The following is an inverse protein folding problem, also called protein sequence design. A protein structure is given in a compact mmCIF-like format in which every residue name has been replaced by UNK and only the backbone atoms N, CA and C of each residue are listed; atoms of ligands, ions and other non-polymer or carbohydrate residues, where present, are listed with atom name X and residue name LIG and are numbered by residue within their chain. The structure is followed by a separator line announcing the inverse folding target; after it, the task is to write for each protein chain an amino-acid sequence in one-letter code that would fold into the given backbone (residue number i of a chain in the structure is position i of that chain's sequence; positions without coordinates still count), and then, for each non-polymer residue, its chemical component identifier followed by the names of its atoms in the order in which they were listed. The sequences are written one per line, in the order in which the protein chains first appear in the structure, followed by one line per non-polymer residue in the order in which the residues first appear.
data_IF_161295237561
#
_entry.id   IF_161295237561
#
_cell.length_a   1.000
_cell.length_b   1.000
_cell.length_c   1.000
_cell.angle_alpha   90.00
_cell.angle_beta   90.00
_cell.angle_gamma   90.00
#
_symmetry.space_group_name_H-M   'P 1'
#
loop_
_entity.id
_entity.type
_entity.pdbx_description
1 polymer ?
#
# COMPACT_ATOMS: atom_id res chain seq x y z
N UNK A 1 10.37 -18.00 -24.04
CA UNK A 1 10.43 -16.74 -22.56
C UNK A 1 9.10 -16.10 -23.55
N UNK A 2 8.11 -15.09 -23.01
CA UNK A 2 7.47 -14.24 -23.44
C UNK A 2 8.21 -13.23 -23.05
N UNK A 3 8.03 -11.96 -24.19
CA UNK A 3 8.71 -10.65 -24.68
C UNK A 3 9.06 -9.86 -23.22
N UNK A 4 7.81 -10.03 -22.78
CA UNK A 4 7.87 -9.23 -21.20
C UNK A 4 8.85 -9.97 -20.18
N UNK A 5 9.17 -11.28 -20.50
CA UNK A 5 9.84 -12.98 -19.96
C UNK A 5 11.35 -11.83 -19.87
N UNK A 6 11.49 -11.68 -21.43
CA UNK A 6 13.12 -11.13 -21.84
C UNK A 6 13.76 -9.85 -21.12
N UNK A 7 12.49 -8.80 -21.36
CA UNK A 7 12.91 -7.83 -20.71
C UNK A 7 12.86 -7.40 -18.95
N UNK A 8 12.08 -8.52 -18.54
CA UNK A 8 12.16 -9.21 -16.65
C UNK A 8 13.68 -9.05 -16.22
N UNK A 9 13.94 -10.48 -17.45
CA UNK A 9 14.88 -11.33 -17.24
C UNK A 9 16.34 -10.36 -17.29
N UNK A 10 16.12 -9.25 -18.50
CA UNK A 10 17.77 -8.43 -18.99
C UNK A 10 17.42 -7.46 -18.16
N UNK A 11 16.77 -7.88 -16.89
CA UNK A 11 17.16 -6.03 -16.30
C UNK A 11 16.76 -4.61 -16.59
N UNK A 12 15.31 -4.63 -17.74
CA UNK A 12 14.90 -3.92 -18.69
C UNK A 12 13.97 -3.21 -18.09
N UNK A 13 14.35 -2.67 -16.63
CA UNK A 13 12.41 -2.66 -16.03
C UNK A 13 11.75 -1.36 -16.45
N UNK A 14 12.39 -0.43 -16.97
CA UNK A 14 12.05 0.75 -17.45
C UNK A 14 10.73 0.83 -18.51
N UNK A 15 11.92 -0.08 -19.16
CA UNK A 15 10.81 -0.57 -20.19
C UNK A 15 9.30 -1.08 -19.96
N UNK A 16 9.03 -2.03 -19.00
CA UNK A 16 8.03 -2.15 -18.35
C UNK A 16 7.10 -1.30 -17.63
N UNK A 17 7.99 -0.52 -17.10
CA UNK A 17 7.22 0.86 -16.57
C UNK A 17 6.64 2.09 -17.31
N UNK A 18 7.07 2.01 -18.48
CA UNK A 18 6.73 3.02 -19.76
C UNK A 18 5.62 2.31 -20.49
N UNK A 19 5.47 1.05 -21.03
CA UNK A 19 4.45 0.11 -20.82
C UNK A 19 3.51 0.11 -19.95
N UNK A 20 3.65 0.29 -18.96
CA UNK A 20 2.66 -0.02 -17.55
C UNK A 20 1.55 1.27 -17.85
N UNK A 21 2.67 2.55 -17.81
CA UNK A 21 1.66 4.15 -17.99
C UNK A 21 1.47 4.05 -19.13
N UNK A 22 1.66 3.59 -19.92
CA UNK A 22 0.28 3.89 -21.58
C UNK A 22 -0.54 2.95 -21.76
N UNK A 23 -0.38 1.97 -21.04
CA UNK A 23 -1.96 1.31 -20.20
C UNK A 23 -2.85 1.81 -19.20
N UNK A 24 -2.06 2.61 -18.29
CA UNK A 24 -3.34 3.46 -17.80
C UNK A 24 -3.85 4.72 -18.16
N UNK A 25 -3.43 5.27 -19.55
CA UNK A 25 -4.32 6.49 -20.44
C UNK A 25 -4.92 4.89 -21.40
N UNK A 26 -4.84 3.88 -22.02
CA UNK A 26 -5.54 2.89 -22.49
C UNK A 26 -6.04 1.46 -21.94
N UNK A 27 -7.13 1.53 -21.60
CA UNK A 27 -7.60 0.56 -20.45
C UNK A 27 -8.03 -0.50 -21.16
N UNK A 28 -8.29 -0.59 -22.44
CA UNK A 28 -8.39 -1.97 -23.15
C UNK A 28 -7.06 -2.93 -23.10
N UNK A 29 -5.81 -2.12 -22.81
CA UNK A 29 -4.29 -3.34 -22.87
C UNK A 29 -3.92 -3.55 -21.41
N UNK A 30 -5.15 -2.84 -20.46
CA UNK A 30 -4.57 -3.02 -18.85
C UNK A 30 -4.71 -4.59 -18.32
N UNK A 31 -6.12 -5.25 -18.94
CA UNK A 31 -5.98 -6.08 -19.03
C UNK A 31 -4.50 -7.65 -19.66
N UNK A 32 -4.53 -7.54 -20.97
CA UNK A 32 -3.49 -8.11 -21.58
C UNK A 32 -2.22 -7.70 -20.71
N UNK A 33 -1.62 -6.90 -20.50
CA UNK A 33 -0.46 -6.95 -19.50
C UNK A 33 -0.08 -7.39 -18.18
N UNK A 34 -1.22 -6.97 -16.97
CA UNK A 34 -1.74 -7.88 -16.05
C UNK A 34 -1.61 -9.42 -16.54
N UNK A 35 -1.69 -10.24 -17.48
CA UNK A 35 -1.80 -11.10 -17.75
C UNK A 35 -0.16 -11.72 -18.15
N UNK A 36 0.00 -11.13 -18.95
CA UNK A 36 1.69 -10.96 -19.49
C UNK A 36 3.00 -10.77 -18.35
N UNK A 37 2.40 -10.12 -17.01
CA UNK A 37 3.20 -9.88 -16.30
C UNK A 37 2.78 -11.10 -15.13
N UNK A 38 1.69 -11.43 -14.40
CA UNK A 38 1.46 -12.68 -13.94
C UNK A 38 1.80 -13.92 -14.60
N UNK A 39 2.39 -14.23 -15.93
CA UNK A 39 3.01 -15.22 -17.20
C UNK A 39 3.83 -15.51 -16.54
N UNK A 40 4.87 -13.93 -16.42
CA UNK A 40 6.43 -13.93 -16.24
C UNK A 40 6.48 -14.21 -15.48
N UNK A 41 5.99 -13.86 -14.22
CA UNK A 41 6.56 -14.15 -12.54
C UNK A 41 5.79 -15.49 -12.05
N UNK A 42 5.28 -16.00 -12.92
CA UNK A 42 4.98 -17.93 -12.52
C UNK A 42 3.51 -17.64 -11.65
N UNK A 43 2.59 -16.77 -11.74
CA UNK A 43 1.78 -16.20 -10.81
C UNK A 43 0.19 -16.71 -11.51
N UNK A 44 -0.21 -17.00 -12.14
CA UNK A 44 -1.26 -16.94 -13.06
C UNK A 44 -2.46 -17.66 -12.21
N UNK A 45 -2.34 -18.40 -11.24
CA UNK A 45 -3.09 -19.32 -10.50
C UNK A 45 -3.98 -18.38 -9.27
N UNK A 46 -5.00 -18.90 -8.86
CA UNK A 46 -5.44 -17.86 -8.22
C UNK A 46 -4.99 -17.89 -6.70
N UNK A 47 -4.64 -19.01 -6.43
CA UNK A 47 -3.38 -19.22 -4.68
C UNK A 47 -1.87 -18.55 -5.28
N UNK A 48 -1.44 -18.37 -6.24
CA UNK A 48 -0.30 -17.59 -6.64
C UNK A 48 -0.08 -16.33 -6.92
N UNK A 49 -2.01 -15.87 -6.87
CA UNK A 49 -1.98 -14.02 -7.44
C UNK A 49 -1.88 -13.94 -6.12
N UNK A 50 -1.93 -13.72 -4.88
CA UNK A 50 -1.77 -13.32 -3.56
C UNK A 50 -0.38 -12.92 -3.41
N UNK A 51 1.01 -13.79 -4.02
CA UNK A 51 1.91 -12.81 -3.94
C UNK A 51 2.60 -12.19 -4.97
N UNK A 52 1.67 -11.45 -5.92
CA UNK A 52 1.69 -10.48 -7.07
C UNK A 52 2.67 -9.51 -6.32
N UNK A 53 2.15 -8.75 -4.71
CA UNK A 53 3.15 -7.77 -4.41
C UNK A 53 4.25 -8.48 -4.22
N UNK A 54 4.61 -9.10 -3.32
CA UNK A 54 6.01 -9.86 -3.13
C UNK A 54 6.93 -9.87 -4.19
N UNK A 55 6.14 -10.46 -5.39
CA UNK A 55 6.84 -11.04 -6.77
C UNK A 55 7.41 -9.90 -7.57
N UNK A 56 6.73 -8.62 -7.53
CA UNK A 56 6.50 -7.37 -8.17
C UNK A 56 7.96 -6.55 -7.37
N UNK A 57 7.62 -6.47 -6.14
CA UNK A 57 8.24 -5.67 -5.40
C UNK A 57 9.95 -6.03 -5.96
N UNK A 58 10.49 -7.11 -5.63
CA UNK A 58 11.87 -8.10 -6.21
C UNK A 58 12.12 -8.39 -7.61
N UNK A 59 10.77 -7.99 -8.45
CA UNK A 59 11.11 -8.81 -9.92
C UNK A 59 11.28 -10.03 -9.57
N UNK A 60 10.89 -10.95 -8.96
CA UNK A 60 10.86 -12.16 -8.47
C UNK A 60 10.15 -13.15 -9.07
N UNK A 61 10.09 -14.26 -9.69
CA UNK A 61 9.07 -15.56 -10.21
C UNK A 61 8.98 -16.09 -8.59
N UNK A 62 7.83 -17.00 -8.74
CA UNK A 62 7.21 -17.37 -7.93
C UNK A 62 8.07 -18.66 -7.90
N UNK A 63 8.68 -19.01 -7.97
CA UNK A 63 9.76 -20.24 -7.96
C UNK A 63 10.81 -19.67 -7.45
N UNK A 64 11.69 -18.47 -7.33
CA UNK A 64 12.99 -17.98 -6.88
C UNK A 64 12.46 -17.51 -5.72
N UNK A 65 11.30 -17.23 -5.43
CA UNK A 65 10.67 -16.71 -4.44
C UNK A 65 10.17 -17.92 -3.51
N UNK A 66 9.86 -19.04 -3.76
CA UNK A 66 9.55 -20.12 -2.97
C UNK A 66 10.54 -21.41 -3.56
N UNK A 67 11.59 -21.23 -3.18
CA UNK A 67 12.95 -22.29 -3.63
C UNK A 67 12.39 -23.71 -3.55
N UNK A 68 11.42 -23.97 -2.02
CA UNK A 68 11.20 -25.13 -1.86
C UNK A 68 9.27 -25.38 -2.36
N UNK A 69 9.09 -26.55 -3.11
CA UNK A 69 8.14 -26.81 -3.85
C UNK A 69 7.13 -27.19 -2.74
N UNK A 70 6.90 -26.88 -1.73
CA UNK A 70 5.80 -26.72 -0.63
C UNK A 70 5.37 -25.47 -0.20
N UNK A 71 4.41 -24.56 -0.41
CA UNK A 71 4.04 -23.28 0.20
C UNK A 71 3.42 -23.40 1.73
N UNK A 72 4.41 -23.46 2.76
CA UNK A 72 5.06 -23.13 3.72
C UNK A 72 3.94 -21.62 4.09
N UNK A 73 2.84 -21.41 4.39
CA UNK A 73 2.57 -19.37 4.86
C UNK A 73 3.04 -19.83 6.20
N UNK A 74 3.75 -20.72 7.24
CA UNK A 74 4.36 -19.81 8.27
C UNK A 74 6.19 -19.46 7.90
N UNK A 75 6.72 -19.83 6.88
CA UNK A 75 7.92 -19.71 6.48
C UNK A 75 7.85 -19.17 4.65
N UNK A 76 7.08 -17.85 4.96
CA UNK A 76 6.90 -16.79 3.82
C UNK A 76 8.66 -16.05 3.88
N UNK A 77 9.22 -15.90 2.54
CA UNK A 77 10.38 -14.97 3.09
C UNK A 77 10.47 -14.00 3.53
N UNK A 78 11.19 -13.21 4.19
CA UNK A 78 10.79 -11.69 4.46
C UNK A 78 11.32 -11.02 3.45
N UNK A 79 10.50 -9.93 2.82
CA UNK A 79 10.81 -9.38 1.86
C UNK A 79 12.18 -8.60 2.37
N UNK A 80 13.37 -8.95 1.28
CA UNK A 80 14.63 -8.93 1.58
C UNK A 80 14.97 -7.04 0.01
N UNK A 81 14.18 -7.82 -0.79
CA UNK A 81 14.54 -6.58 -2.14
C UNK A 81 13.30 -6.15 -2.77
N UNK A 82 13.43 -4.62 -2.38
CA UNK A 82 11.89 -4.14 -3.00
C UNK A 82 12.93 -3.06 -3.08
N UNK A 83 12.68 -3.12 -4.66
CA UNK A 83 13.35 -2.31 -5.88
C UNK A 83 11.99 -1.33 -6.08
N UNK A 84 13.09 -0.10 -6.43
CA UNK A 84 12.86 1.20 -6.95
C UNK A 84 11.23 0.83 -7.94
N UNK A 85 11.61 0.67 -9.27
CA UNK A 85 10.87 -0.28 -10.12
C UNK A 85 10.03 -1.15 -9.89
N UNK A 86 9.95 -2.04 -9.01
CA UNK A 86 8.77 -3.05 -8.67
C UNK A 86 7.91 -2.25 -7.73
N UNK A 87 8.67 -1.02 -6.60
CA UNK A 87 7.56 -0.52 -6.01
C UNK A 87 6.43 1.15 -7.27
N UNK A 88 7.42 1.07 -7.97
CA UNK A 88 6.60 2.00 -9.03
C UNK A 88 5.93 1.43 -9.89
N UNK A 89 5.66 0.12 -10.19
CA UNK A 89 5.54 -0.60 -11.16
C UNK A 89 3.77 -1.03 -10.60
N UNK A 90 3.87 -1.11 -8.96
CA UNK A 90 2.73 -1.23 -8.52
C UNK A 90 1.84 -0.28 -7.61
N UNK A 91 2.74 1.31 -7.80
CA UNK A 91 1.67 2.33 -8.12
C UNK A 91 1.24 2.44 -9.37
N UNK A 92 1.67 2.14 -10.41
CA UNK A 92 0.89 2.20 -11.50
C UNK A 92 -0.18 1.63 -11.81
N UNK A 93 0.08 -0.12 -11.44
CA UNK A 93 -1.04 -0.90 -10.93
C UNK A 93 -2.34 -0.42 -10.27
N UNK A 94 -1.82 -0.27 -9.45
CA UNK A 94 -3.01 0.55 -8.08
C UNK A 94 -4.12 1.33 -9.35
N UNK A 95 -3.39 2.03 -10.45
CA UNK A 95 -4.15 3.09 -10.84
C UNK A 95 -5.41 2.31 -12.12
N UNK A 96 -4.73 1.43 -12.40
CA UNK A 96 -5.93 0.81 -13.46
C UNK A 96 -7.15 0.62 -13.19
N UNK A 97 -8.13 -0.19 -14.01
CA UNK A 97 -9.91 -0.03 -13.57
C UNK A 97 -9.51 -0.98 -12.91
N UNK A 98 -9.13 -2.58 -13.15
CA UNK A 98 -9.16 -3.68 -12.89
C UNK A 98 -7.80 -3.97 -11.55
N UNK A 99 -7.71 -2.84 -10.50
CA UNK A 99 -7.00 -3.14 -10.01
C UNK A 99 -6.56 -4.05 -9.05
N UNK A 100 -8.04 -5.28 -8.45
CA UNK A 100 -8.39 -5.76 -7.36
C UNK A 100 -7.05 -7.17 -7.23
N UNK A 101 -6.70 -7.37 -8.01
CA UNK A 101 -5.14 -8.80 -7.84
C UNK A 101 -4.08 -8.20 -7.05
N UNK A 102 -3.96 -6.95 -7.72
CA UNK A 102 -2.89 -6.18 -6.45
C UNK A 102 -3.22 -5.71 -5.43
N UNK A 103 -4.30 -5.47 -4.62
CA UNK A 103 -5.01 -4.81 -3.81
C UNK A 103 -5.43 -6.63 -2.77
N UNK A 104 -5.56 -7.75 -3.68
CA UNK A 104 -6.23 -8.48 -2.96
C UNK A 104 -4.54 -9.11 -2.36
N UNK A 105 -3.00 -9.46 -3.34
CA UNK A 105 -2.04 -9.27 -3.03
C UNK A 105 -1.54 -8.47 -1.45
N UNK A 106 -2.22 -7.38 -1.77
CA UNK A 106 -1.87 -6.64 -0.48
C UNK A 106 -2.47 -6.88 1.06
N UNK A 107 -3.68 -7.71 0.91
CA UNK A 107 -4.43 -8.20 1.83
C UNK A 107 -3.85 -9.54 2.49
N UNK A 108 -3.19 -10.14 1.68
CA UNK A 108 -2.46 -11.07 2.35
C UNK A 108 -1.47 -11.28 3.04
N UNK A 109 -0.78 -10.47 2.41
CA UNK A 109 1.11 -10.23 3.01
C UNK A 109 0.93 -9.74 4.51
N UNK A 110 1.96 -10.59 4.98
CA UNK A 110 2.22 -11.08 6.57
C UNK A 110 2.29 -9.33 6.77
N UNK A 111 1.92 -9.47 8.16
CA UNK A 111 2.20 -8.16 8.80
C UNK A 111 3.84 -7.36 8.64
N UNK A 112 4.85 -8.33 8.70
CA UNK A 112 6.08 -8.30 8.80
C UNK A 112 6.50 -7.42 7.37
N UNK A 113 5.78 -7.99 6.33
CA UNK A 113 6.21 -7.77 5.11
C UNK A 113 5.45 -5.81 4.60
N UNK A 114 4.53 -5.90 5.01
CA UNK A 114 3.83 -4.85 4.81
C UNK A 114 4.55 -3.56 6.03
N UNK A 115 4.94 -4.14 7.22
CA UNK A 115 6.17 -2.98 7.90
C UNK A 115 7.41 -2.42 6.61
N UNK A 116 7.82 -4.17 6.14
CA UNK A 116 9.43 -3.99 5.28
C UNK A 116 9.04 -3.10 4.09
N UNK A 117 7.87 -2.99 3.40
CA UNK A 117 7.24 -2.31 2.45
C UNK A 117 7.02 -0.58 3.22
N UNK A 118 6.46 -0.15 4.22
CA UNK A 118 6.42 0.69 4.60
C UNK A 118 7.32 1.38 5.00
N UNK A 119 8.33 0.72 6.06
CA UNK A 119 9.62 1.58 6.65
C UNK A 119 10.77 1.61 5.14
N UNK A 120 10.40 0.93 4.06
CA UNK A 120 11.37 0.83 2.81
C UNK A 120 11.31 2.53 1.98
N UNK A 121 12.07 2.77 1.52
CA UNK A 121 12.40 4.29 0.75
C UNK A 121 11.77 3.93 -0.58
N UNK A 122 11.64 2.79 -1.42
CA UNK A 122 10.93 2.91 -2.31
C UNK A 122 9.41 2.01 -2.48
N UNK A 123 9.02 1.42 -1.12
CA UNK A 123 8.40 0.54 -0.78
C UNK A 123 7.07 1.79 -0.03
N UNK A 124 7.75 2.20 0.80
CA UNK A 124 6.32 3.70 1.47
C UNK A 124 6.11 4.33 0.14
N UNK A 125 6.73 4.90 -0.62
CA UNK A 125 5.51 5.31 -2.08
C UNK A 125 4.38 4.45 -2.29
N UNK A 126 4.53 3.25 -2.39
CA UNK A 126 3.67 2.54 -2.46
C UNK A 126 2.23 2.18 -1.53
N UNK A 127 2.72 2.41 -0.52
CA UNK A 127 1.54 1.72 0.39
C UNK A 127 0.75 3.55 0.67
N UNK A 128 1.62 4.60 0.34
CA UNK A 128 0.94 5.63 0.37
C UNK A 128 -0.10 6.02 -0.39
N UNK A 129 0.42 5.30 -1.81
CA UNK A 129 -0.90 5.58 -2.98
C UNK A 129 -1.62 4.14 -2.50
N UNK A 130 -1.71 3.41 -2.05
CA UNK A 130 -2.80 2.45 -1.66
C UNK A 130 -3.99 2.78 -1.04
N UNK A 131 -3.11 3.91 0.33
CA UNK A 131 -4.29 4.96 1.46
C UNK A 131 -4.65 5.67 0.68
N UNK A 132 -4.15 6.48 -0.08
CA UNK A 132 -4.44 7.61 -0.86
C UNK A 132 -5.48 7.19 -1.79
N UNK A 133 -5.28 6.23 -2.30
CA UNK A 133 -6.36 5.61 -4.02
C UNK A 133 -7.60 5.75 -3.32
N UNK A 134 -8.54 6.85 -4.23
CA UNK A 134 -10.06 6.31 -3.39
C UNK A 134 -10.53 5.24 -4.02
N UNK A 135 -10.33 5.02 -5.25
CA UNK A 135 -10.61 3.57 -5.96
C UNK A 135 -10.35 2.25 -5.16
N UNK A 136 -9.54 2.34 -3.98
CA UNK A 136 -9.39 1.38 -3.12
C UNK A 136 -10.47 1.45 -1.73
N UNK A 137 -11.20 0.51 -1.46
CA UNK A 137 -12.43 0.81 -0.71
C UNK A 137 -11.87 0.78 0.89
N UNK A 138 -12.20 1.90 1.31
CA UNK A 138 -12.10 2.34 3.05
C UNK A 138 -11.91 0.68 3.83
N UNK A 139 -13.17 -0.14 3.43
CA UNK A 139 -13.05 -1.27 4.23
C UNK A 139 -11.92 -2.57 3.99
N UNK A 140 -10.93 -2.21 3.05
CA UNK A 140 -10.29 -2.76 2.58
C UNK A 140 -8.55 -2.33 3.39
N UNK A 141 -8.49 -0.81 3.43
CA UNK A 141 -7.51 -0.20 4.14
C UNK A 141 -8.01 -0.29 5.81
N UNK A 142 -9.05 -0.25 6.03
CA UNK A 142 -8.92 -0.44 7.34
C UNK A 142 -8.69 -1.84 7.69
N UNK A 143 -9.05 -2.81 7.00
CA UNK A 143 -8.61 -4.16 7.22
C UNK A 143 -7.31 -4.56 7.46
N UNK A 144 -6.21 -3.82 6.75
CA UNK A 144 -4.84 -3.16 6.70
C UNK A 144 -4.63 -3.14 7.94
N UNK A 145 -4.80 -1.96 8.18
CA UNK A 145 -4.67 -1.46 9.58
C UNK A 145 -5.08 -2.23 10.76
N UNK A 146 -5.61 -2.60 10.93
CA UNK A 146 -6.19 -3.81 11.89
C UNK A 146 -5.55 -4.95 12.14
N UNK A 147 -4.80 -5.79 11.11
CA UNK A 147 -3.54 -6.68 10.76
C UNK A 147 -2.46 -6.05 11.01
N UNK A 148 -1.86 -4.96 10.95
CA UNK A 148 -0.96 -4.55 11.10
C UNK A 148 -0.80 -4.41 12.49
N UNK A 149 -2.07 -4.11 13.58
CA UNK A 149 -2.26 -2.99 14.96
C UNK A 149 -0.59 -3.41 15.37
N UNK A 150 -0.18 -4.64 16.02
CA UNK A 150 0.64 -5.02 17.00
C UNK A 150 2.21 -4.18 16.33
N UNK A 151 2.34 -3.65 15.01
CA UNK A 151 3.65 -3.68 14.64
C UNK A 151 3.68 -1.99 14.15
N UNK A 152 2.75 -1.01 14.47
CA UNK A 152 2.46 0.04 14.24
C UNK A 152 3.61 1.11 14.78
N UNK A 153 3.83 0.23 15.68
CA UNK A 153 4.75 1.25 16.86
C UNK A 153 6.59 1.09 15.71
N UNK A 154 6.76 -0.05 15.07
CA UNK A 154 7.99 0.02 14.46
C UNK A 154 7.99 1.08 13.54
N UNK A 155 6.74 1.65 12.56
CA UNK A 155 6.25 2.53 11.67
C UNK A 155 6.80 3.53 12.48
N UNK A 156 6.45 3.91 13.54
CA UNK A 156 5.82 5.07 14.35
C UNK A 156 7.85 5.60 14.38
N UNK A 157 8.30 4.68 14.54
CA UNK A 157 10.19 4.68 15.07
C UNK A 157 10.49 4.63 13.73
N UNK A 158 10.44 4.60 12.39
CA UNK A 158 11.09 4.32 11.41
C UNK A 158 11.25 5.91 10.57
N UNK A 159 12.11 6.51 9.86
CA UNK A 159 12.11 7.09 8.74
C UNK A 159 11.34 7.16 7.87
N UNK A 160 10.76 6.31 6.84
CA UNK A 160 9.55 6.29 6.00
C UNK A 160 8.64 5.84 6.63
N UNK A 161 8.43 4.94 7.49
CA UNK A 161 7.02 4.45 8.50
C UNK A 161 6.22 5.18 9.15
N UNK A 162 7.42 6.11 9.38
CA UNK A 162 6.59 7.41 10.51
C UNK A 162 5.32 8.83 9.58
N UNK A 163 5.87 8.58 8.37
CA UNK A 163 5.51 9.21 7.25
C UNK A 163 3.83 8.89 6.59
N UNK A 164 4.61 7.33 6.42
CA UNK A 164 3.17 6.53 5.79
C UNK A 164 2.55 6.37 7.09
N UNK A 165 2.66 6.10 7.85
CA UNK A 165 1.77 6.27 9.56
C UNK A 165 1.04 7.09 9.35
N UNK A 166 1.40 8.64 9.61
CA UNK A 166 0.61 10.28 9.36
C UNK A 166 -0.01 10.27 8.17
N UNK A 167 0.40 9.29 6.69
CA UNK A 167 -0.93 9.54 6.03
C UNK A 167 -2.06 8.79 5.97
N UNK A 168 -1.71 7.38 6.91
CA UNK A 168 -2.79 6.53 7.12
C UNK A 168 -3.49 7.09 8.12
N UNK A 169 -2.89 7.41 9.07
CA UNK A 169 -4.01 8.73 9.81
C UNK A 169 -4.92 9.42 9.41
N UNK A 170 -3.61 10.56 8.58
CA UNK A 170 -5.01 11.43 7.80
C UNK A 170 -6.13 10.97 6.71
N UNK A 171 -6.16 9.40 6.09
CA UNK A 171 -7.26 8.93 5.44
C UNK A 171 -8.25 8.21 6.27
N UNK A 172 -7.74 7.52 7.59
CA UNK A 172 -8.27 7.13 8.07
C UNK A 172 -9.81 7.67 8.76
N UNK A 173 -10.72 6.92 9.31
CA UNK A 173 -12.03 7.21 10.29
C UNK A 173 -11.41 7.23 11.55
N UNK A 174 -12.25 8.16 12.51
CA UNK A 174 -12.10 7.70 14.05
C UNK A 174 -12.10 6.68 14.63
N UNK A 175 -12.70 5.99 14.22
CA UNK A 175 -12.71 4.25 14.78
C UNK A 175 -11.50 3.70 14.63
N UNK A 176 -10.75 3.98 13.19
CA UNK A 176 -9.35 3.36 12.78
C UNK A 176 -8.32 4.19 13.59
N UNK A 177 -8.58 5.72 13.83
CA UNK A 177 -7.41 6.55 14.50
C UNK A 177 -7.35 5.88 15.85
N UNK A 178 -8.49 5.90 16.34
CA UNK A 178 -8.81 5.01 17.98
C UNK A 178 -7.78 3.97 17.96
N UNK A 179 -8.38 2.44 17.15
CA UNK A 179 -7.00 1.64 16.62
C UNK A 179 -6.15 1.89 16.83
N UNK A 180 -5.35 2.87 15.75
CA UNK A 180 -4.03 3.68 15.65
C UNK A 180 -3.23 3.40 16.97
N UNK A 181 -3.87 4.92 17.81
CA UNK A 181 -3.61 5.40 19.35
C UNK A 181 -3.77 4.29 20.14
N UNK A 182 -4.84 3.67 20.21
CA UNK A 182 -4.58 2.79 21.35
C UNK A 182 -3.56 1.57 20.75
N UNK A 183 -2.48 1.06 19.85
CA UNK A 183 -1.48 0.62 19.63
C UNK A 183 -0.13 1.28 20.04
N UNK A 184 -0.54 2.66 19.81
CA UNK A 184 0.82 3.46 19.76
C UNK A 184 0.76 3.65 21.46
N UNK A 185 -0.14 4.34 22.38
CA UNK A 185 -0.11 4.51 23.62
C UNK A 185 0.89 4.12 24.72
N UNK A 186 0.94 2.56 24.20
CA UNK A 186 1.77 1.38 25.61
C UNK A 186 3.13 1.98 24.97
N UNK A 187 3.63 2.16 24.11
CA UNK A 187 4.97 2.61 23.23
C UNK A 187 5.57 4.05 23.90
N UNK A 188 6.57 4.07 24.31
CA UNK A 188 7.61 5.18 24.47
C UNK A 188 8.26 5.50 22.60
N UNK A 189 7.36 6.09 22.45
CA UNK A 189 7.81 6.65 21.24
C UNK A 189 8.92 8.33 21.39
N UNK A 190 8.60 8.75 22.31
CA UNK A 190 9.21 10.31 22.33
C UNK A 190 10.73 10.35 22.68
N UNK A 191 11.36 9.32 23.16
CA UNK A 191 12.70 8.95 23.15
C UNK A 191 13.18 8.53 21.35
N UNK A 192 12.63 8.20 20.61
CA UNK A 192 12.48 7.84 19.11
C UNK A 192 12.94 9.24 18.44
N UNK A 193 13.84 9.92 17.56
CA UNK A 193 13.67 10.69 16.44
C UNK A 193 12.73 10.93 15.32
N UNK A 194 11.62 9.99 15.59
CA UNK A 194 10.69 9.94 14.45
C UNK A 194 9.59 9.42 14.91
N UNK A 195 9.44 8.72 16.34
CA UNK A 195 8.39 8.82 16.76
C UNK A 195 7.85 9.68 17.43
N UNK A 196 8.55 10.81 18.32
CA UNK A 196 8.52 11.95 18.90
C UNK A 196 7.04 12.74 17.81
N UNK A 197 7.66 12.69 17.17
CA UNK A 197 6.40 13.53 16.13
C UNK A 197 5.63 12.83 15.79
N UNK A 198 5.31 11.90 15.04
CA UNK A 198 3.93 10.67 15.87
C UNK A 198 2.85 11.22 16.86
N UNK A 199 4.40 10.89 17.95
CA UNK A 199 3.55 10.80 19.18
C UNK A 199 2.65 12.41 19.51
N UNK A 200 3.57 13.54 19.07
CA UNK A 200 2.76 14.81 19.49
C UNK A 200 1.56 15.00 18.12
N UNK A 201 2.03 14.43 17.09
CA UNK A 201 1.10 14.95 15.80
C UNK A 201 -0.52 13.95 16.26
N UNK A 202 -0.48 13.08 16.72
CA UNK A 202 -1.70 12.02 16.89
C UNK A 202 -1.94 12.55 18.45
N UNK A 203 -1.64 13.53 19.35
CA UNK A 203 -2.06 13.78 20.65
C UNK A 203 -1.90 12.44 21.45
N UNK A 204 -0.84 11.51 21.60
CA UNK A 204 -1.10 10.84 22.26
C UNK A 204 -1.53 10.48 23.20
N UNK A 205 -0.25 11.38 24.35
CA UNK A 205 -0.53 12.27 25.82
C UNK A 205 -1.77 12.18 26.00
N UNK A 206 -3.09 13.19 25.35
CA UNK A 206 -4.21 13.54 25.60
C UNK A 206 -5.24 12.74 25.19
N UNK A 207 -4.72 11.77 24.55
CA UNK A 207 -5.63 9.99 24.41
C UNK A 207 -5.49 9.61 25.54
N UNK A 208 -4.60 9.29 25.68
CA UNK A 208 -4.74 8.76 27.35
C UNK A 208 -4.88 9.22 28.89
N UNK A 209 -4.39 10.34 28.56
CA UNK A 209 -4.67 11.51 29.99
C UNK A 209 -6.39 11.93 29.54
N UNK A 210 -6.75 12.30 28.85
CA UNK A 210 -8.28 13.16 28.58
C UNK A 210 -8.66 12.30 27.01
N UNK A 211 -9.54 11.33 27.37
CA UNK A 211 -9.72 10.35 26.05
C UNK A 211 -10.96 11.04 25.56
N UNK A 212 -11.56 11.94 26.17
CA UNK A 212 -12.97 12.29 25.91
C UNK A 212 -12.93 13.66 24.77
N UNK A 213 -11.89 14.55 25.14
CA UNK A 213 -11.15 15.45 24.75
C UNK A 213 -10.24 15.33 23.74
N UNK A 214 -9.88 14.59 23.57
CA UNK A 214 -9.40 14.08 22.24
C UNK A 214 -9.78 13.11 21.13
N UNK A 215 -11.37 12.73 21.72
CA UNK A 215 -12.37 12.13 20.99
C UNK A 215 -13.07 13.63 20.01
N UNK A 216 -13.32 14.43 20.87
CA UNK A 216 -14.04 15.58 20.51
C UNK A 216 -13.12 16.41 19.24
N UNK A 217 -12.20 16.46 19.64
CA UNK A 217 -11.01 16.96 18.82
C UNK A 217 -10.78 16.43 17.18
N UNK A 218 -10.52 14.65 17.04
CA UNK A 218 -10.58 14.31 16.47
C UNK A 218 -11.76 14.42 15.49
N UNK A 219 -12.99 14.73 16.27
CA UNK A 219 -14.62 14.84 15.25
C UNK A 219 -14.47 15.86 14.77
N UNK A 220 -14.09 16.90 15.26
CA UNK A 220 -13.78 18.31 15.27
C UNK A 220 -12.84 18.17 13.65
N UNK A 221 -11.88 17.65 13.97
CA UNK A 221 -11.15 17.25 12.44
C UNK A 221 -11.55 16.53 11.22
N UNK A 222 -12.37 15.55 11.36
CA UNK A 222 -13.11 14.82 10.58
C UNK A 222 -14.12 15.44 9.72
N UNK A 223 -15.22 16.15 11.03
CA UNK A 223 -16.38 16.68 10.15
C UNK A 223 -15.37 17.79 9.02
N UNK A 224 -14.59 18.61 9.54
CA UNK A 224 -13.87 19.76 8.59
C UNK A 224 -13.33 19.07 7.46
N UNK A 225 -12.65 18.00 7.54
CA UNK A 225 -12.02 16.93 6.19
C UNK A 225 -13.24 16.38 5.40
N UNK A 226 -14.44 15.90 5.97
CA UNK A 226 -15.40 16.13 4.95
C UNK A 226 -16.28 17.24 4.41
N UNK A 227 -16.32 18.15 5.60
CA UNK A 227 -16.90 19.51 4.52
C UNK A 227 -15.97 19.83 3.53
N UNK A 228 -14.76 20.21 3.81
CA UNK A 228 -14.01 20.62 2.80
C UNK A 228 -13.98 19.28 1.56
N UNK A 229 -14.16 18.14 2.04
CA UNK A 229 -14.68 17.52 0.25
C UNK A 229 -15.36 17.86 -0.62
N UNK A 230 -16.78 18.59 0.29
CA UNK A 230 -17.87 18.88 -0.45
C UNK A 230 -17.77 20.03 -0.95
N UNK A 231 -16.76 20.94 -1.21
CA UNK A 231 -16.47 21.99 -1.62
C UNK A 231 -15.05 22.09 -2.56
N UNK A 232 -14.55 20.75 -2.84
CA UNK A 232 -13.82 20.58 -4.10
C UNK A 232 -14.37 20.02 -5.21
N UNK A 233 -14.43 21.14 -6.40
CA UNK A 233 -15.15 20.55 -7.67
C UNK A 233 -14.30 19.97 -7.87
N UNK A 234 -15.57 18.46 -8.67
CA UNK A 234 -15.50 17.30 -9.71
C UNK A 234 -14.54 18.06 -10.82
N UNK A 235 -13.08 16.79 -10.60
CA UNK A 235 -12.21 17.14 -12.33
C UNK A 235 -13.35 16.98 -12.91
N UNK A 236 -13.30 17.29 -13.91
CA UNK A 236 -13.84 16.62 -15.16
C UNK A 236 -13.83 15.35 -15.38
N UNK A 237 -14.86 14.15 -15.09
CA UNK A 237 -14.44 12.97 -16.15
C UNK A 237 -14.62 13.41 -17.61
N UNK A 238 -13.66 13.57 -18.23
CA UNK A 238 -13.70 13.57 -19.81
C UNK A 238 -14.47 12.68 -20.07
N UNK A 239 -15.78 12.67 -20.96
CA UNK A 239 -16.51 11.86 -21.32
C UNK A 239 -15.74 11.33 -22.52
N UNK A 240 -15.77 9.99 -23.30
CA UNK A 240 -15.19 9.54 -24.29
C UNK A 240 -16.33 10.84 -25.19
N UNK A 241 -15.54 10.72 -26.37
CA UNK A 241 -16.68 11.46 -27.22
C UNK A 241 -16.79 10.20 -28.11
N UNK A 242 -18.39 9.81 -28.06
CA UNK A 242 -18.55 8.47 -28.95
C UNK A 242 -18.54 9.62 -31.10
N UNK A 243 -17.46 8.92 -31.23
CA UNK A 243 -17.44 9.54 -33.01
C UNK A 243 -18.62 8.33 -33.79
N UNK A 244 -19.62 8.73 -34.40
CA UNK A 244 -20.14 8.21 -35.49
C UNK A 244 -19.40 7.74 -36.24
#
# INVERSE_FOLDING_TARGET
MSEMGSVVSGGKYGVLIKVAERCCQHSQYQSQFVKALLKTLHCETDERKIFLVPLVVGFLTFEKYFPTSTIDLNKIPLLRNITYHGSLLLQILLKFEKKFVVVKSFLEIPSQHFVALACNASGSHLVDILFSSEKVRLKRKNSLVEKVKSDLHKLACDKYGSRVLENIWRQSSLKIKVAIAESLAPHDLTNNQWGKHVHRNFALKLFTERNSTWLEQQERFDNKRKLFKQFMPDQPVQKKKKTS
#
